data_IF_080622132042
#
_entry.id   IF_080622132042
#
_cell.length_a   1.000
_cell.length_b   1.000
_cell.length_c   1.000
_cell.angle_alpha   90.00
_cell.angle_beta   90.00
_cell.angle_gamma   90.00
#
_symmetry.space_group_name_H-M   'P 1'
#
loop_
_entity.id
_entity.type
_entity.pdbx_description
1 polymer ?
#
# COMPACT_ATOMS: atom_id res chain seq x y z
N UNK A 1 -6.86 -0.94 -27.14
CA UNK A 1 -6.27 0.71 -26.88
C UNK A 1 -6.93 0.76 -25.23
N UNK A 2 -8.13 0.69 -25.14
CA UNK A 2 -8.70 1.21 -23.45
C UNK A 2 -7.73 0.34 -22.61
N UNK A 3 -7.17 -0.71 -22.60
CA UNK A 3 -6.25 -1.46 -21.57
C UNK A 3 -4.76 -0.50 -21.17
N UNK A 4 -4.39 -0.08 -22.04
CA UNK A 4 -3.18 0.34 -21.70
C UNK A 4 -3.38 1.88 -20.53
N UNK A 5 -4.75 2.72 -21.16
CA UNK A 5 -4.87 3.94 -20.14
C UNK A 5 -5.32 3.50 -18.53
N UNK A 6 -6.03 1.92 -18.17
CA UNK A 6 -6.33 1.51 -16.84
C UNK A 6 -4.81 1.26 -16.28
N UNK A 7 -4.32 0.63 -16.96
CA UNK A 7 -2.44 0.20 -16.49
C UNK A 7 -2.03 1.60 -16.34
N UNK A 8 -1.52 2.42 -17.41
CA UNK A 8 -1.14 3.63 -17.27
C UNK A 8 -1.34 4.09 -15.54
N UNK A 9 -2.98 4.47 -15.09
CA UNK A 9 -3.42 5.05 -13.84
C UNK A 9 -2.76 3.62 -12.60
N UNK A 10 -3.65 2.71 -13.30
CA UNK A 10 -3.21 1.72 -12.33
C UNK A 10 -1.38 1.89 -11.63
N UNK A 11 -0.72 2.13 -12.28
CA UNK A 11 1.12 2.23 -12.48
C UNK A 11 1.32 3.87 -11.40
N UNK A 12 0.29 4.73 -11.86
CA UNK A 12 0.75 6.16 -11.58
C UNK A 12 0.17 6.37 -9.95
N UNK A 13 -0.99 5.94 -9.54
CA UNK A 13 -1.60 5.29 -8.22
C UNK A 13 -0.88 4.72 -7.59
N UNK A 14 -0.51 3.30 -8.12
CA UNK A 14 0.58 2.95 -7.15
C UNK A 14 1.95 3.09 -6.78
N UNK A 15 2.49 4.31 -7.74
CA UNK A 15 3.82 4.66 -7.27
C UNK A 15 3.58 5.94 -5.96
N UNK A 16 2.29 6.60 -6.05
CA UNK A 16 2.01 7.61 -5.00
C UNK A 16 2.01 6.70 -4.02
N UNK A 17 1.05 5.54 -3.70
CA UNK A 17 1.00 5.09 -2.59
C UNK A 17 2.25 4.02 -2.24
N UNK A 18 3.08 3.85 -2.98
CA UNK A 18 4.71 3.59 -2.86
C UNK A 18 5.63 4.51 -2.13
N UNK A 19 5.17 6.23 -2.60
CA UNK A 19 6.24 7.02 -1.70
C UNK A 19 5.52 7.46 -0.88
N UNK A 20 4.12 7.43 -0.53
CA UNK A 20 3.36 7.64 0.68
C UNK A 20 3.83 6.15 1.89
N UNK A 21 3.81 5.29 1.69
CA UNK A 21 4.66 4.45 2.41
C UNK A 21 6.17 4.23 2.77
N UNK A 22 6.83 4.77 2.00
CA UNK A 22 8.30 4.72 2.50
C UNK A 22 8.17 5.77 3.28
N UNK A 23 7.72 7.08 2.94
CA UNK A 23 7.80 8.60 3.52
C UNK A 23 7.47 8.63 5.09
N UNK A 24 6.21 7.61 5.29
CA UNK A 24 5.88 7.09 6.35
C UNK A 24 6.49 6.43 7.22
N UNK A 25 7.42 5.20 6.68
CA UNK A 25 7.74 4.11 7.20
C UNK A 25 8.75 4.87 7.72
N UNK A 26 9.80 5.71 7.50
CA UNK A 26 10.64 6.69 7.77
C UNK A 26 10.23 7.54 8.94
N UNK A 27 9.04 8.28 8.68
CA UNK A 27 8.70 8.73 9.83
C UNK A 27 8.40 7.95 11.41
N UNK A 28 7.70 7.08 10.95
CA UNK A 28 7.58 5.82 11.83
C UNK A 28 8.80 5.24 13.07
N UNK A 29 9.77 5.09 11.94
CA UNK A 29 11.67 5.02 12.52
C UNK A 29 11.36 5.81 13.76
N UNK A 30 11.38 7.44 13.15
CA UNK A 30 11.22 8.48 13.88
C UNK A 30 10.46 8.46 15.37
N UNK A 31 9.55 8.11 15.30
CA UNK A 31 8.26 8.17 16.15
C UNK A 31 6.98 6.76 16.41
N UNK A 32 8.08 5.56 16.57
CA UNK A 32 7.40 4.54 16.51
C UNK A 32 5.69 3.84 17.14
N UNK A 33 5.49 4.88 17.56
CA UNK A 33 4.26 5.16 18.77
C UNK A 33 3.00 6.00 18.35
N UNK A 34 3.07 6.43 17.18
CA UNK A 34 2.56 7.50 16.31
C UNK A 34 1.31 6.57 15.82
N UNK A 35 0.20 6.01 16.29
CA UNK A 35 -0.80 5.56 15.69
C UNK A 35 -1.41 6.15 14.36
N UNK A 36 -1.05 7.75 14.13
CA UNK A 36 -1.72 7.82 12.95
C UNK A 36 -0.67 7.65 11.62
N UNK A 37 0.46 7.26 11.82
CA UNK A 37 1.55 6.86 10.84
C UNK A 37 1.23 5.67 10.23
N UNK A 38 1.30 4.86 11.52
CA UNK A 38 1.07 2.74 11.10
C UNK A 38 -0.95 2.88 10.45
N UNK A 39 -1.75 4.00 10.74
CA UNK A 39 -3.25 3.42 9.84
C UNK A 39 -2.43 4.67 8.67
N UNK A 40 -1.75 5.35 8.40
CA UNK A 40 -1.75 5.89 7.15
C UNK A 40 -0.54 4.66 6.28
N UNK A 41 0.37 4.57 6.75
CA UNK A 41 1.16 3.04 6.32
C UNK A 41 0.08 1.78 6.02
N UNK A 42 -1.00 1.27 6.54
CA UNK A 42 -2.38 0.59 6.75
C UNK A 42 -2.96 0.63 5.68
N UNK A 43 -3.37 2.07 5.64
CA UNK A 43 -4.37 2.23 4.55
C UNK A 43 -3.83 1.96 2.61
N UNK A 44 -2.40 2.99 2.92
CA UNK A 44 -1.41 2.21 1.39
C UNK A 44 -1.33 1.07 0.89
N UNK A 45 -0.98 0.26 1.92
CA UNK A 45 -0.92 -0.98 1.51
C UNK A 45 -2.03 -1.80 1.22
N UNK A 46 -3.49 -1.15 1.93
CA UNK A 46 -4.37 -1.70 1.32
C UNK A 46 -5.25 -1.42 0.46
N UNK A 47 -5.16 0.11 -0.04
CA UNK A 47 -5.34 0.60 -1.84
C UNK A 47 -4.64 0.25 -2.24
N UNK A 48 -3.36 -0.19 -2.19
CA UNK A 48 -2.61 -1.38 -3.58
C UNK A 48 -3.24 -2.34 -3.67
N UNK A 49 -3.41 -3.45 -2.46
CA UNK A 49 -3.78 -4.41 -2.53
C UNK A 49 -5.60 -4.89 -3.19
N UNK A 50 -6.53 -3.65 -3.25
CA UNK A 50 -7.42 -3.45 -4.15
C UNK A 50 -7.35 -2.93 -5.12
N UNK A 51 -6.27 -2.05 -5.41
CA UNK A 51 -6.23 -1.65 -7.07
C UNK A 51 -5.74 -2.87 -7.68
N UNK A 52 -4.81 -3.80 -7.23
CA UNK A 52 -4.07 -4.92 -7.51
C UNK A 52 -5.93 -6.14 -8.08
N UNK A 53 -6.14 -6.18 -7.35
CA UNK A 53 -7.46 -7.19 -6.99
C UNK A 53 -8.46 -6.82 -8.35
N UNK A 54 -8.39 -5.48 -8.89
CA UNK A 54 -9.56 -4.34 -9.46
C UNK A 54 -8.95 -4.75 -10.80
N UNK A 55 -7.65 -4.67 -10.74
CA UNK A 55 -7.05 -5.26 -12.13
C UNK A 55 -6.87 -6.83 -12.50
N UNK A 56 -6.89 -7.63 -11.52
CA UNK A 56 -6.49 -9.08 -11.97
C UNK A 56 -5.41 -9.18 -12.16
N UNK A 57 -4.51 -8.30 -11.03
CA UNK A 57 -3.06 -8.43 -11.22
C UNK A 57 -2.37 -9.86 -9.78
N UNK A 58 -3.00 -11.09 -9.98
CA UNK A 58 -2.95 -11.79 -9.11
C UNK A 58 -1.85 -11.91 -8.27
N UNK A 59 -0.48 -11.90 -8.77
CA UNK A 59 0.75 -11.96 -8.11
C UNK A 59 0.67 -10.72 -7.22
N UNK A 60 0.63 -9.66 -7.16
CA UNK A 60 1.32 -8.33 -6.78
C UNK A 60 -0.45 -8.04 -5.52
N UNK A 61 -1.56 -8.17 -5.78
CA UNK A 61 -2.80 -8.66 -4.82
C UNK A 61 -1.97 -9.62 -3.76
N UNK A 62 -1.42 -10.77 -4.22
CA UNK A 62 -1.16 -11.78 -3.04
C UNK A 62 0.21 -11.13 -2.10
N UNK A 63 1.01 -10.38 -2.71
CA UNK A 63 2.00 -9.61 -2.61
C UNK A 63 1.55 -8.55 -1.52
N UNK A 64 1.19 -7.44 -1.99
CA UNK A 64 0.15 -6.32 -1.10
C UNK A 64 -0.26 -6.96 0.31
N UNK A 65 -1.22 -8.14 -0.37
CA UNK A 65 -1.82 -9.04 1.44
C UNK A 65 -0.69 -9.26 2.14
N UNK A 66 0.49 -9.76 1.34
CA UNK A 66 1.10 -10.16 2.82
C UNK A 66 2.28 -8.70 3.64
N UNK A 67 1.70 -7.66 2.69
CA UNK A 67 1.98 -6.41 3.03
C UNK A 67 1.20 -6.22 4.27
N UNK A 68 -0.12 -6.20 3.69
CA UNK A 68 -0.96 -5.78 4.75
C UNK A 68 -0.81 -6.54 6.06
N UNK A 69 -1.20 -8.12 5.90
CA UNK A 69 -0.64 -8.94 7.16
C UNK A 69 0.14 -8.61 8.24
N UNK A 70 1.62 -8.18 7.51
CA UNK A 70 2.29 -7.69 8.74
C UNK A 70 2.43 -6.38 9.08
N UNK A 71 1.91 -5.33 8.68
CA UNK A 71 1.47 -4.24 8.97
C UNK A 71 0.31 -4.07 9.96
N UNK A 72 -0.99 -5.42 9.91
CA UNK A 72 -1.86 -5.41 10.72
C UNK A 72 -1.46 -5.97 12.16
N UNK A 73 -0.12 -6.89 12.21
CA UNK A 73 0.28 -6.81 13.62
C UNK A 73 0.90 -5.97 14.00
N UNK A 74 1.49 -5.04 13.32
CA UNK A 74 2.12 -4.02 14.22
C UNK A 74 1.16 -2.82 14.37
N UNK A 75 0.10 -2.66 13.54
CA UNK A 75 -1.12 -1.63 14.13
C UNK A 75 -1.91 -2.28 15.56
N UNK A 76 -1.80 -3.75 15.75
CA UNK A 76 -2.62 -4.42 16.82
C UNK A 76 -1.60 -4.06 17.94
N UNK A 77 -0.57 -3.85 17.96
CA UNK A 77 0.71 -3.90 19.01
C UNK A 77 1.04 -5.19 19.71
#
# INVERSE_FOLDING_TARGET
MENNQYIDIFIEESQEHIENLNSNLLLLENDPKNRQIIDEIFRSAHTLKGMAATMGFENMNKLAHKMEDVLQEVKNG
#
